data_IF_567614737228
#
_entry.id   IF_567614737228
#
_cell.length_a   1.000
_cell.length_b   1.000
_cell.length_c   1.000
_cell.angle_alpha   90.00
_cell.angle_beta   90.00
_cell.angle_gamma   90.00
#
_symmetry.space_group_name_H-M   'P 1'
#
loop_
_entity.id
_entity.type
_entity.pdbx_description
1 polymer ?
#
# COMPACT_ATOMS: atom_id res chain seq x y z
N UNK A 1 39.17 63.91 -12.72
CA UNK A 1 38.35 63.21 -11.99
C UNK A 1 37.69 62.52 -13.32
N UNK A 2 38.25 61.62 -14.02
CA UNK A 2 37.66 60.54 -14.82
C UNK A 2 36.83 59.45 -14.12
N UNK A 3 35.61 59.60 -15.33
CA UNK A 3 34.63 58.19 -15.03
C UNK A 3 35.25 57.14 -15.06
N UNK A 4 34.96 55.82 -14.93
CA UNK A 4 35.01 54.41 -15.16
C UNK A 4 34.05 53.78 -15.57
N UNK A 5 34.46 53.21 -16.79
CA UNK A 5 33.79 52.74 -17.98
C UNK A 5 33.30 51.79 -17.38
N UNK A 6 31.59 51.06 -18.68
CA UNK A 6 31.31 50.33 -17.90
C UNK A 6 30.95 48.93 -19.37
N UNK A 7 31.94 47.89 -19.31
CA UNK A 7 32.05 46.85 -20.02
C UNK A 7 31.17 45.72 -19.47
N UNK A 8 30.24 45.76 -20.08
CA UNK A 8 29.50 44.32 -19.59
C UNK A 8 29.55 43.27 -20.58
N UNK A 9 30.37 42.02 -20.10
CA UNK A 9 30.21 40.77 -20.87
C UNK A 9 30.29 39.26 -20.06
N UNK A 10 29.06 38.66 -19.77
CA UNK A 10 29.84 37.92 -18.90
C UNK A 10 28.89 37.09 -19.29
N UNK A 11 28.56 36.10 -20.42
CA UNK A 11 28.61 34.62 -21.07
C UNK A 11 27.44 33.82 -19.97
N UNK A 12 26.61 33.64 -20.27
CA UNK A 12 25.66 32.71 -19.49
C UNK A 12 25.25 31.63 -20.51
N UNK A 13 26.08 30.18 -19.86
CA UNK A 13 25.86 28.88 -20.87
C UNK A 13 24.59 28.77 -20.84
N UNK A 14 24.01 28.46 -22.42
CA UNK A 14 22.67 28.49 -22.39
C UNK A 14 22.38 26.64 -22.56
N UNK A 15 21.68 26.11 -21.58
CA UNK A 15 20.76 24.90 -21.45
C UNK A 15 20.64 24.29 -22.84
N UNK A 16 21.54 23.07 -23.19
CA UNK A 16 20.91 22.70 -24.93
C UNK A 16 20.09 21.93 -23.99
N UNK A 17 18.90 21.87 -24.78
CA UNK A 17 17.99 21.43 -25.37
C UNK A 17 18.24 19.81 -26.15
N UNK A 18 18.82 18.97 -25.86
CA UNK A 18 18.79 17.39 -26.14
C UNK A 18 17.33 16.57 -26.23
N UNK A 19 16.41 17.15 -25.99
CA UNK A 19 15.24 16.33 -26.55
C UNK A 19 14.85 15.57 -27.64
N UNK A 20 15.97 15.13 -28.21
CA UNK A 20 15.29 13.90 -28.64
C UNK A 20 14.47 12.59 -28.31
N UNK A 21 13.35 12.73 -28.99
CA UNK A 21 12.09 11.76 -28.37
C UNK A 21 12.20 10.43 -28.48
N UNK A 22 12.63 9.50 -27.29
CA UNK A 22 12.59 8.36 -27.20
C UNK A 22 11.37 7.09 -27.79
N UNK A 23 11.93 6.79 -29.07
CA UNK A 23 10.69 5.74 -29.79
C UNK A 23 10.47 5.03 -28.80
N UNK A 24 9.37 4.91 -28.60
CA UNK A 24 8.89 3.25 -27.52
C UNK A 24 8.29 2.43 -28.55
N UNK A 25 9.26 1.49 -29.03
CA UNK A 25 8.35 0.63 -29.50
C UNK A 25 7.39 -0.13 -28.83
N UNK A 26 6.63 -0.07 -29.75
CA UNK A 26 5.11 -0.35 -28.55
C UNK A 26 5.07 -2.07 -29.25
N UNK A 27 5.99 -2.81 -27.94
CA UNK A 27 5.56 -4.55 -28.03
C UNK A 27 3.91 -5.02 -27.97
N UNK A 28 3.85 -5.71 -28.68
CA UNK A 28 2.21 -6.39 -28.79
C UNK A 28 1.72 -6.55 -27.39
N UNK A 29 0.65 -6.60 -26.76
CA UNK A 29 0.10 -7.84 -25.89
C UNK A 29 -0.06 -9.36 -26.40
N UNK A 30 0.34 -10.19 -26.21
CA UNK A 30 -0.51 -11.65 -26.20
C UNK A 30 0.75 -12.22 -25.70
N UNK A 31 0.29 -13.34 -24.69
CA UNK A 31 -0.95 -14.13 -24.60
C UNK A 31 -1.18 -14.25 -23.25
N UNK A 32 -2.33 -14.19 -22.67
CA UNK A 32 -2.69 -15.18 -21.64
C UNK A 32 -3.22 -16.15 -21.71
N UNK A 33 -2.41 -17.32 -21.35
CA UNK A 33 -2.77 -18.75 -21.49
C UNK A 33 -3.51 -19.24 -19.94
N UNK A 34 -4.51 -19.67 -20.30
CA UNK A 34 -5.22 -20.83 -19.58
C UNK A 34 -5.08 -20.71 -17.90
N UNK A 35 -6.21 -19.89 -17.70
CA UNK A 35 -7.03 -20.43 -15.91
C UNK A 35 -8.15 -21.05 -16.49
N UNK A 36 -7.69 -22.83 -16.45
CA UNK A 36 -8.86 -23.59 -16.25
C UNK A 36 -8.85 -23.15 -14.95
N UNK A 37 -10.06 -22.73 -14.45
CA UNK A 37 -10.44 -22.89 -13.10
C UNK A 37 -11.58 -24.53 -12.91
N UNK A 38 -10.92 -24.78 -12.09
CA UNK A 38 -11.18 -26.25 -11.85
C UNK A 38 -12.66 -26.21 -11.73
N UNK A 39 -13.99 -26.92 -11.82
CA UNK A 39 -15.30 -26.88 -11.68
C UNK A 39 -15.48 -27.78 -10.59
N UNK A 40 -15.44 -27.37 -9.28
CA UNK A 40 -16.42 -28.35 -8.59
C UNK A 40 -17.11 -29.18 -9.08
N UNK A 41 -17.03 -30.65 -9.38
CA UNK A 41 -18.33 -31.29 -9.57
C UNK A 41 -18.91 -31.52 -8.41
N UNK A 42 -20.43 -31.19 -8.43
CA UNK A 42 -21.16 -31.23 -7.28
C UNK A 42 -21.66 -32.93 -7.25
N UNK A 43 -21.30 -33.84 -6.50
CA UNK A 43 -21.92 -35.41 -6.04
C UNK A 43 -22.83 -34.95 -5.19
N UNK A 44 -24.39 -35.88 -5.87
CA UNK A 44 -25.59 -35.38 -5.51
C UNK A 44 -25.19 -36.25 -4.28
N UNK A 45 -25.70 -35.59 -2.64
CA UNK A 45 -25.92 -36.35 -1.69
C UNK A 45 -26.83 -35.46 -0.69
N UNK A 46 -28.13 -35.92 -1.00
CA UNK A 46 -29.18 -35.40 -0.12
C UNK A 46 -28.48 -35.67 1.45
N UNK A 47 -29.29 -33.98 1.96
CA UNK A 47 -28.97 -33.93 3.32
C UNK A 47 -29.18 -32.16 3.95
N UNK A 48 -30.21 -32.17 3.86
CA UNK A 48 -30.12 -30.30 4.16
C UNK A 48 -29.50 -29.96 5.51
N UNK A 49 -28.27 -29.05 5.64
CA UNK A 49 -28.18 -28.34 7.10
C UNK A 49 -27.27 -27.19 6.16
N UNK A 50 -27.57 -26.13 6.88
CA UNK A 50 -26.76 -24.81 6.26
C UNK A 50 -25.88 -24.52 6.37
N UNK A 51 -25.26 -24.25 5.63
CA UNK A 51 -23.57 -24.22 4.93
C UNK A 51 -22.70 -22.43 5.54
N UNK A 52 -23.56 -22.09 6.47
CA UNK A 52 -23.18 -20.60 6.95
C UNK A 52 -22.32 -20.76 7.87
N UNK A 53 -21.25 -21.24 7.50
CA UNK A 53 -19.96 -21.17 8.30
C UNK A 53 -18.61 -21.37 7.56
N UNK A 54 -18.54 -20.38 6.68
CA UNK A 54 -16.83 -20.23 5.66
C UNK A 54 -16.67 -19.01 5.36
N UNK A 55 -16.66 -17.64 6.22
CA UNK A 55 -16.29 -16.59 6.38
C UNK A 55 -15.13 -15.90 7.63
N UNK A 56 -14.98 -16.89 8.52
CA UNK A 56 -13.50 -16.63 8.99
C UNK A 56 -12.34 -17.15 8.58
N UNK A 57 -12.34 -17.93 7.88
CA UNK A 57 -10.61 -18.52 7.70
C UNK A 57 -10.44 -17.77 5.61
N UNK A 58 -11.30 -16.98 5.75
CA UNK A 58 -10.27 -16.34 4.32
C UNK A 58 -9.33 -14.59 4.64
N UNK A 59 -9.35 -14.10 6.13
CA UNK A 59 -8.66 -13.54 6.21
C UNK A 59 -7.34 -13.94 6.87
N UNK A 60 -7.35 -15.27 7.34
CA UNK A 60 -6.18 -16.67 7.65
C UNK A 60 -5.65 -16.63 6.50
N UNK A 61 -6.29 -16.74 5.03
CA UNK A 61 -5.44 -17.14 4.07
C UNK A 61 -4.37 -16.12 3.04
N UNK A 62 -4.56 -14.46 3.77
CA UNK A 62 -4.18 -14.09 2.43
C UNK A 62 -3.05 -13.49 3.85
N UNK A 63 -3.09 -13.47 5.10
CA UNK A 63 -1.62 -13.45 5.48
C UNK A 63 -0.70 -14.23 6.00
N UNK A 64 -0.35 -15.26 4.96
CA UNK A 64 0.90 -15.80 4.89
C UNK A 64 1.86 -15.00 5.69
N UNK A 65 2.12 -15.54 7.64
CA UNK A 65 2.61 -14.82 8.46
C UNK A 65 4.10 -15.00 7.75
N UNK A 66 4.66 -13.75 7.30
CA UNK A 66 5.64 -13.26 6.34
C UNK A 66 6.39 -13.29 7.53
N UNK A 67 7.52 -13.97 7.99
CA UNK A 67 8.71 -13.83 8.78
C UNK A 67 9.76 -12.87 8.47
N UNK A 68 9.34 -11.80 8.79
CA UNK A 68 10.34 -10.50 8.64
C UNK A 68 11.55 -11.27 9.01
N UNK A 69 12.87 -10.79 8.18
CA UNK A 69 14.10 -11.26 8.54
C UNK A 69 14.85 -10.20 9.71
N UNK A 70 14.28 -9.13 10.27
CA UNK A 70 14.35 -7.93 10.80
C UNK A 70 13.51 -8.53 12.70
N UNK A 71 14.44 -8.37 13.72
CA UNK A 71 13.91 -8.81 14.70
C UNK A 71 13.07 -7.29 15.07
N UNK A 72 11.80 -7.33 15.99
CA UNK A 72 11.59 -6.44 16.22
C UNK A 72 12.26 -5.91 17.61
N UNK A 73 12.44 -4.50 17.56
CA UNK A 73 12.99 -3.67 18.62
C UNK A 73 12.27 -3.06 19.88
N UNK A 74 12.65 -3.50 21.11
CA UNK A 74 11.63 -3.38 22.07
C UNK A 74 11.99 -1.82 22.66
N UNK A 75 13.18 -1.49 23.13
CA UNK A 75 13.79 -0.59 23.63
C UNK A 75 14.15 0.76 22.73
N UNK A 76 13.26 1.70 22.04
CA UNK A 76 13.61 2.98 22.38
C UNK A 76 14.78 3.27 21.42
N UNK A 77 15.03 2.22 20.00
CA UNK A 77 15.92 2.66 18.94
C UNK A 77 15.24 1.85 17.42
N UNK A 78 14.67 3.19 16.97
CA UNK A 78 14.31 2.65 15.38
C UNK A 78 12.91 1.95 15.06
N UNK A 79 12.76 1.94 14.25
CA UNK A 79 11.14 1.74 13.71
C UNK A 79 11.49 -0.08 12.81
N UNK A 80 11.30 -0.42 13.28
CA UNK A 80 11.96 -2.18 12.45
C UNK A 80 10.84 -2.48 11.47
N UNK A 81 9.34 -2.26 11.63
CA UNK A 81 8.18 -2.70 11.02
C UNK A 81 7.40 -1.58 10.61
N UNK A 82 6.53 -1.62 10.00
CA UNK A 82 5.50 -0.84 9.36
C UNK A 82 4.11 -1.59 9.01
N UNK A 83 3.33 -1.57 9.83
CA UNK A 83 1.73 -1.67 9.07
C UNK A 83 0.67 -0.54 8.60
N UNK A 84 0.11 -0.77 8.01
CA UNK A 84 -0.55 0.43 7.26
C UNK A 84 -2.13 -0.19 7.44
N UNK A 85 -3.14 0.69 7.82
CA UNK A 85 -4.32 0.39 8.15
C UNK A 85 -5.04 1.33 7.03
N UNK A 86 -6.29 1.23 6.37
CA UNK A 86 -6.83 2.11 5.72
C UNK A 86 -8.15 1.92 6.21
N UNK A 87 -9.37 2.91 6.25
CA UNK A 87 -10.65 2.79 5.95
C UNK A 87 -11.81 3.70 5.54
N UNK A 88 -12.66 3.43 4.83
CA UNK A 88 -13.59 4.25 4.51
C UNK A 88 -13.91 5.50 5.65
N UNK A 89 -14.45 6.54 5.11
CA UNK A 89 -14.39 7.68 6.04
C UNK A 89 -15.98 7.55 6.27
N UNK A 90 -16.64 6.70 7.18
CA UNK A 90 -17.56 6.75 7.94
C UNK A 90 -17.51 6.16 9.23
N UNK A 91 -18.43 6.38 9.97
CA UNK A 91 -18.43 5.73 11.89
C UNK A 91 -18.18 4.69 12.18
N UNK A 92 -18.58 3.85 11.55
CA UNK A 92 -18.64 2.19 11.74
C UNK A 92 -17.57 1.64 11.38
N UNK A 93 -17.26 2.40 9.63
CA UNK A 93 -15.71 1.92 9.18
C UNK A 93 -14.18 2.53 10.31
N UNK A 94 -14.75 3.64 10.66
CA UNK A 94 -13.96 4.09 11.93
C UNK A 94 -13.62 3.40 13.29
N UNK A 95 -14.82 2.86 13.69
CA UNK A 95 -14.64 2.08 14.89
C UNK A 95 -14.13 0.99 14.69
N UNK A 96 -14.32 0.39 13.56
CA UNK A 96 -13.78 -1.30 13.00
C UNK A 96 -12.40 -1.35 13.46
N UNK A 97 -11.83 -0.19 12.44
CA UNK A 97 -9.94 0.12 12.47
C UNK A 97 -9.59 0.28 13.92
N UNK A 98 -10.21 1.04 14.93
CA UNK A 98 -10.04 0.99 16.08
C UNK A 98 -10.15 -0.08 16.88
N UNK A 99 -11.12 -0.97 16.93
CA UNK A 99 -11.06 -1.99 17.47
C UNK A 99 -9.63 -3.25 16.80
N UNK A 100 -9.73 -3.17 15.55
CA UNK A 100 -8.25 -3.83 14.46
C UNK A 100 -7.06 -3.33 14.93
N UNK A 101 -6.73 -1.96 15.27
CA UNK A 101 -5.46 -1.67 16.11
C UNK A 101 -4.93 -1.93 16.90
N UNK A 102 -5.78 -1.90 18.01
CA UNK A 102 -6.24 -2.45 19.74
C UNK A 102 -5.87 -3.82 19.64
N UNK A 103 -6.67 -4.27 18.69
CA UNK A 103 -6.35 -6.19 19.17
C UNK A 103 -5.15 -6.50 18.32
N UNK A 104 -4.44 -6.16 17.13
CA UNK A 104 -2.88 -6.26 16.85
C UNK A 104 -2.21 -5.52 17.59
N UNK A 105 -2.07 -4.58 18.46
CA UNK A 105 -1.19 -4.18 19.86
C UNK A 105 -1.44 -5.00 21.36
N UNK A 106 -2.37 -5.90 20.89
CA UNK A 106 -2.83 -6.54 22.18
C UNK A 106 -1.85 -8.31 21.90
N UNK A 107 -2.15 -8.34 20.76
CA UNK A 107 -1.35 -9.83 20.36
C UNK A 107 0.16 -9.50 19.90
N UNK A 108 0.45 -8.25 19.40
CA UNK A 108 1.80 -8.92 19.54
C UNK A 108 2.86 -8.03 20.31
N UNK A 109 3.64 -8.21 21.15
CA UNK A 109 4.74 -7.31 22.31
C UNK A 109 5.51 -6.66 21.22
N UNK A 110 4.57 -5.21 21.14
CA UNK A 110 5.76 -4.43 19.90
C UNK A 110 5.77 -3.12 20.86
N UNK A 111 6.76 -2.03 20.37
CA UNK A 111 6.54 -1.06 20.89
C UNK A 111 6.24 0.02 19.57
N UNK A 112 5.25 0.89 19.45
CA UNK A 112 5.05 1.90 19.06
C UNK A 112 5.71 2.98 18.93
N UNK A 113 6.42 3.68 17.30
CA UNK A 113 7.51 4.71 17.54
C UNK A 113 6.77 5.82 17.05
N UNK A 114 6.42 5.84 15.84
CA UNK A 114 5.52 6.63 15.06
C UNK A 114 4.31 6.29 14.35
N UNK A 115 3.53 7.27 14.84
CA UNK A 115 1.90 7.13 13.55
C UNK A 115 2.09 8.30 12.92
N UNK A 116 1.72 8.00 11.75
CA UNK A 116 1.23 9.07 10.47
C UNK A 116 -0.15 8.75 10.19
N UNK A 117 -0.86 9.87 9.64
CA UNK A 117 -1.83 9.46 9.07
C UNK A 117 -2.53 10.27 8.05
N UNK A 118 -2.80 10.20 6.88
CA UNK A 118 -3.21 11.23 5.24
C UNK A 118 -4.54 10.57 5.14
N UNK A 119 -5.41 11.61 4.25
CA UNK A 119 -6.46 11.33 3.87
C UNK A 119 -6.33 11.44 2.46
N UNK A 120 -6.62 10.60 1.51
CA UNK A 120 -6.28 10.23 0.33
C UNK A 120 -7.51 9.37 -0.42
N UNK A 121 -7.60 9.96 -1.97
CA UNK A 121 -8.22 8.71 -2.51
C UNK A 121 -7.73 7.54 -2.99
N UNK A 122 -8.25 6.32 -2.64
CA UNK A 122 -7.88 4.96 -2.82
C UNK A 122 -8.35 4.37 -4.28
N UNK A 123 -7.59 4.08 -5.09
CA UNK A 123 -7.58 3.40 -6.42
C UNK A 123 -8.24 2.10 -6.06
N UNK A 124 -9.46 1.52 -6.43
CA UNK A 124 -10.00 0.41 -6.80
C UNK A 124 -10.52 0.69 -7.52
N UNK A 125 -12.09 -0.10 -7.54
CA UNK A 125 -12.91 -0.25 -9.02
C UNK A 125 -13.58 1.14 -9.04
N UNK A 126 -13.52 1.82 -7.69
CA UNK A 126 -14.61 3.12 -7.39
C UNK A 126 -13.37 3.94 -6.61
N UNK A 127 -13.22 4.73 -7.23
CA UNK A 127 -12.02 5.95 -6.14
C UNK A 127 -13.13 6.81 -5.05
N UNK A 128 -12.79 6.18 -3.86
CA UNK A 128 -13.24 6.40 -2.73
C UNK A 128 -12.53 7.32 -1.62
N UNK A 129 -12.26 8.37 -1.34
CA UNK A 129 -11.80 8.72 0.02
C UNK A 129 -11.73 7.67 1.20
N UNK A 130 -10.27 7.48 1.72
CA UNK A 130 -10.20 6.49 2.89
C UNK A 130 -9.07 7.78 3.73
N UNK A 131 -9.16 7.10 4.70
CA UNK A 131 -8.03 7.61 6.02
C UNK A 131 -7.47 6.77 5.92
N UNK A 132 -6.07 6.78 5.72
CA UNK A 132 -4.95 5.99 5.95
C UNK A 132 -4.35 6.10 7.46
N UNK A 133 -3.30 5.26 7.62
CA UNK A 133 -3.08 5.24 9.31
C UNK A 133 -2.13 4.13 9.01
N UNK A 134 -0.36 4.91 9.09
CA UNK A 134 0.61 4.25 9.30
C UNK A 134 1.36 4.10 10.44
N UNK A 135 1.40 2.62 10.97
CA UNK A 135 2.40 2.65 12.12
C UNK A 135 3.94 2.20 12.05
N UNK A 136 4.64 2.69 12.72
CA UNK A 136 5.89 2.62 12.44
C UNK A 136 6.18 1.75 14.32
N UNK A 137 6.51 0.28 14.27
CA UNK A 137 6.99 -0.06 15.26
C UNK A 137 8.63 -1.09 15.34
#
# INVERSE_FOLDING_TARGET
MSQPNVSNSDDAPTPTDDDAPISLEASSPAQEEDAESISLVDSDSDGGESQVRRLASLDERMQGIKEFRRPVNLPGTGATRCRVFHTKISATSLKGMEDQINEWLDSEEVEVKHVGHNIGMLQGKTAEENLIVTIWY
#
